data_IF_516300151039
#
_entry.id   IF_516300151039
#
_cell.length_a   1.000
_cell.length_b   1.000
_cell.length_c   1.000
_cell.angle_alpha   90.00
_cell.angle_beta   90.00
_cell.angle_gamma   90.00
#
_symmetry.space_group_name_H-M   'P 1'
#
loop_
_entity.id
_entity.type
_entity.pdbx_description
1 polymer ?
#
# COMPACT_ATOMS: atom_id res chain seq x y z
N UNK A 1 62.50 69.50 -7.76
CA UNK A 1 62.01 70.17 -6.30
C UNK A 1 61.11 68.79 -5.91
N UNK A 2 61.67 67.74 -5.27
CA UNK A 2 60.68 66.89 -4.18
C UNK A 2 60.08 67.04 -3.69
N UNK A 3 58.74 65.79 -3.67
CA UNK A 3 58.04 65.91 -2.21
C UNK A 3 58.03 64.46 -2.01
N UNK A 4 58.24 63.87 -1.48
CA UNK A 4 57.82 62.11 -0.74
C UNK A 4 56.79 62.46 -0.66
N UNK A 5 55.72 61.87 -1.29
CA UNK A 5 54.37 61.40 -0.14
C UNK A 5 54.40 59.46 0.08
N UNK A 6 54.15 59.15 1.32
CA UNK A 6 54.42 57.95 2.03
C UNK A 6 53.71 56.98 1.40
N UNK A 7 53.90 55.87 0.93
CA UNK A 7 52.49 54.84 0.47
C UNK A 7 52.55 53.91 1.63
N UNK A 8 50.85 54.49 2.39
CA UNK A 8 50.72 53.65 3.02
C UNK A 8 49.88 51.86 2.68
N UNK A 9 50.62 50.95 3.10
CA UNK A 9 50.20 49.78 3.13
C UNK A 9 48.52 49.33 3.46
N UNK A 10 47.98 49.58 2.71
CA UNK A 10 46.69 49.16 3.49
C UNK A 10 46.61 47.60 3.07
N UNK A 11 46.25 46.32 4.03
CA UNK A 11 46.44 45.31 3.99
C UNK A 11 44.92 44.90 3.45
N UNK A 12 44.55 44.70 1.93
CA UNK A 12 43.05 44.46 1.87
C UNK A 12 43.48 42.61 2.02
N UNK A 13 42.94 42.31 2.91
CA UNK A 13 42.81 40.61 3.26
C UNK A 13 40.99 40.53 2.40
N UNK A 14 41.58 39.68 1.39
CA UNK A 14 40.44 39.42 0.22
C UNK A 14 40.33 38.16 1.17
N UNK A 15 39.26 38.06 1.69
CA UNK A 15 38.35 36.75 2.21
C UNK A 15 38.15 35.82 1.00
N UNK A 16 38.78 35.23 0.58
CA UNK A 16 38.29 33.99 -0.64
C UNK A 16 37.03 33.44 0.19
N UNK A 17 35.89 33.65 -0.10
CA UNK A 17 34.33 33.47 0.12
C UNK A 17 34.82 32.00 -1.19
N UNK A 18 34.74 30.87 -0.40
CA UNK A 18 35.07 29.74 -1.86
C UNK A 18 33.53 29.58 -1.45
N UNK A 19 32.67 29.97 -2.50
CA UNK A 19 31.17 29.85 -2.40
C UNK A 19 31.13 27.94 -2.95
N UNK A 20 30.97 27.20 -1.74
CA UNK A 20 30.67 26.03 -2.16
C UNK A 20 29.37 26.23 -1.95
N UNK A 21 29.09 25.70 -3.26
CA UNK A 21 27.28 25.32 -3.83
C UNK A 21 27.36 23.92 -2.68
N UNK A 22 26.64 24.21 -1.66
CA UNK A 22 26.51 22.57 -0.94
C UNK A 22 25.12 22.60 -2.25
N UNK A 23 24.56 22.17 -2.71
CA UNK A 23 23.47 21.27 -3.53
C UNK A 23 22.84 20.65 -1.79
N UNK A 24 22.01 21.61 -1.18
CA UNK A 24 21.12 21.05 -0.16
C UNK A 24 20.55 20.30 -1.00
N UNK A 25 20.12 18.83 -0.88
CA UNK A 25 18.79 17.74 -1.29
C UNK A 25 17.76 18.61 -0.77
N UNK A 26 16.85 18.73 -1.15
CA UNK A 26 15.74 18.81 -0.82
C UNK A 26 15.25 17.86 1.01
N UNK A 27 15.08 18.24 2.07
CA UNK A 27 15.21 17.57 3.21
C UNK A 27 13.39 16.80 2.74
N UNK A 28 13.40 15.39 2.51
CA UNK A 28 12.04 14.96 2.77
C UNK A 28 11.58 14.91 4.00
N UNK A 29 10.37 16.02 3.74
CA UNK A 29 9.64 16.61 4.69
C UNK A 29 8.90 15.35 5.94
N UNK A 30 9.66 13.66 5.83
CA UNK A 30 8.96 12.62 6.26
C UNK A 30 10.32 12.11 7.60
N UNK A 31 11.78 12.67 7.92
CA UNK A 31 11.93 12.49 9.15
C UNK A 31 11.62 13.26 10.44
N UNK A 32 9.84 12.81 10.64
CA UNK A 32 9.36 13.43 12.33
C UNK A 32 10.72 12.75 13.07
N UNK A 33 11.49 14.13 13.67
CA UNK A 33 11.92 14.50 14.72
C UNK A 33 11.25 13.64 15.43
N UNK A 34 12.43 12.11 16.46
CA UNK A 34 12.00 11.60 17.06
C UNK A 34 12.07 12.82 18.22
N UNK A 35 10.98 12.78 18.96
CA UNK A 35 11.31 13.66 20.47
C UNK A 35 10.64 12.12 20.88
N UNK A 36 12.03 12.56 22.27
CA UNK A 36 11.75 10.88 23.04
C UNK A 36 11.29 11.40 24.50
N UNK A 37 10.07 11.27 24.37
CA UNK A 37 8.98 11.17 24.63
C UNK A 37 9.63 10.57 26.38
N UNK A 38 9.80 11.15 27.41
CA UNK A 38 10.52 10.65 28.33
C UNK A 38 9.61 9.51 28.80
N UNK A 39 10.24 8.99 29.26
CA UNK A 39 9.75 6.52 29.43
C UNK A 39 8.56 7.38 30.53
N UNK A 40 7.33 6.08 29.69
CA UNK A 40 6.01 6.48 30.70
C UNK A 40 6.44 6.00 31.52
N UNK A 41 5.78 6.67 32.88
CA UNK A 41 6.18 6.41 34.38
C UNK A 41 4.58 5.50 34.55
N UNK A 42 4.88 4.20 34.22
CA UNK A 42 4.46 2.55 34.41
C UNK A 42 4.72 1.59 34.72
N UNK A 43 4.05 0.41 34.81
CA UNK A 43 4.57 -0.79 34.75
C UNK A 43 4.31 -1.26 33.47
N UNK A 44 5.37 -1.42 32.69
CA UNK A 44 5.65 -1.97 31.08
C UNK A 44 5.08 -3.73 31.09
N UNK A 45 4.75 -3.95 29.95
CA UNK A 45 4.38 -5.06 30.28
C UNK A 45 4.96 -5.57 28.55
N UNK A 46 5.15 -6.57 27.94
CA UNK A 46 5.60 -6.97 26.61
C UNK A 46 4.54 -7.71 25.99
N UNK A 47 4.43 -7.09 24.87
CA UNK A 47 3.19 -8.20 23.84
C UNK A 47 3.98 -7.89 22.72
N UNK A 48 3.07 -9.16 22.60
CA UNK A 48 3.71 -10.14 20.85
C UNK A 48 2.70 -10.11 20.01
N UNK A 49 2.40 -9.20 19.04
CA UNK A 49 1.99 -9.94 18.19
C UNK A 49 2.51 -10.46 16.72
N UNK A 50 1.64 -11.33 16.75
CA UNK A 50 2.24 -12.79 15.86
C UNK A 50 1.32 -14.05 15.07
N UNK A 51 1.24 -14.52 14.42
CA UNK A 51 0.63 -15.44 13.58
C UNK A 51 -0.15 -14.75 12.87
N UNK A 52 0.33 -13.90 12.03
CA UNK A 52 -0.11 -12.83 10.75
C UNK A 52 -0.76 -14.11 10.06
N UNK A 53 -2.01 -14.37 9.38
CA UNK A 53 -2.49 -15.01 8.67
C UNK A 53 -4.30 -14.43 8.51
N UNK A 54 -4.66 -15.30 7.04
CA UNK A 54 -6.17 -15.28 6.97
C UNK A 54 -6.79 -16.65 6.37
N UNK A 55 -8.04 -16.36 6.50
CA UNK A 55 -8.33 -17.56 6.40
C UNK A 55 -9.22 -17.24 4.86
N UNK A 56 -8.74 -16.45 4.39
CA UNK A 56 -9.73 -15.83 2.78
C UNK A 56 -8.93 -16.76 2.22
N UNK A 57 -9.35 -17.77 1.17
CA UNK A 57 -9.05 -18.14 -0.36
C UNK A 57 -8.17 -17.13 -0.99
N UNK A 58 -6.40 -17.54 -1.57
CA UNK A 58 -5.57 -16.76 -2.58
C UNK A 58 -6.97 -16.58 -4.28
N UNK A 59 -6.52 -15.41 -4.18
CA UNK A 59 -7.30 -14.49 -5.63
C UNK A 59 -6.99 -15.78 -6.98
N UNK A 60 -6.10 -16.79 -6.40
CA UNK A 60 -5.45 -17.92 -7.46
C UNK A 60 -6.59 -19.02 -7.48
N UNK A 61 -7.05 -19.27 -6.45
CA UNK A 61 -7.86 -20.51 -6.20
C UNK A 61 -9.19 -20.23 -6.57
N UNK A 62 -9.15 -19.03 -6.94
CA UNK A 62 -10.43 -19.10 -7.38
C UNK A 62 -11.39 -19.04 -8.94
N UNK A 63 -10.47 -19.24 -9.64
CA UNK A 63 -10.18 -19.50 -10.74
C UNK A 63 -10.94 -20.68 -11.75
N UNK A 64 -12.11 -21.31 -11.92
CA UNK A 64 -12.52 -22.07 -12.00
C UNK A 64 -13.58 -23.02 -11.07
N UNK A 65 -14.80 -23.06 -11.47
CA UNK A 65 -15.55 -23.99 -11.49
C UNK A 65 -16.98 -23.67 -11.21
N UNK A 66 -17.73 -23.33 -12.20
CA UNK A 66 -19.50 -22.62 -11.78
C UNK A 66 -20.42 -24.17 -11.50
N UNK A 67 -19.57 -25.77 -11.86
CA UNK A 67 -19.80 -27.00 -11.59
C UNK A 67 -19.48 -27.60 -10.18
N UNK A 68 -18.60 -26.93 -9.33
CA UNK A 68 -18.41 -27.37 -8.29
C UNK A 68 -18.38 -27.00 -6.65
N UNK A 69 -19.82 -26.23 -6.90
CA UNK A 69 -19.70 -25.25 -6.04
C UNK A 69 -20.23 -25.63 -4.67
N UNK A 70 -21.08 -26.97 -4.53
CA UNK A 70 -21.54 -27.62 -3.40
C UNK A 70 -20.45 -28.49 -2.87
N UNK A 71 -19.52 -29.03 -3.60
CA UNK A 71 -18.16 -30.38 -2.90
C UNK A 71 -17.00 -29.70 -1.59
N UNK A 72 -17.36 -28.13 -2.26
CA UNK A 72 -16.19 -27.64 -1.23
C UNK A 72 -15.86 -26.65 -0.02
N UNK A 73 -17.47 -26.77 0.31
CA UNK A 73 -18.25 -25.93 1.85
C UNK A 73 -17.50 -26.41 3.20
N UNK A 74 -16.98 -27.89 2.90
CA UNK A 74 -16.89 -28.68 4.22
C UNK A 74 -15.60 -28.70 4.32
N UNK A 75 -14.38 -28.35 3.92
CA UNK A 75 -13.00 -28.11 4.43
C UNK A 75 -13.27 -27.20 4.89
N UNK A 76 -12.69 -27.00 6.50
CA UNK A 76 -12.00 -25.29 6.52
C UNK A 76 -10.88 -25.20 5.79
N UNK A 77 -10.70 -24.15 5.10
CA UNK A 77 -9.62 -23.56 4.44
C UNK A 77 -8.47 -23.60 5.52
N UNK A 78 -7.17 -23.72 5.28
CA UNK A 78 -6.28 -24.30 6.27
C UNK A 78 -6.03 -22.56 5.95
N UNK A 79 -5.76 -21.77 7.41
CA UNK A 79 -5.49 -20.40 7.15
C UNK A 79 -3.87 -20.26 6.92
N UNK A 80 -3.81 -19.14 5.84
CA UNK A 80 -2.22 -18.79 5.34
C UNK A 80 -2.28 -18.21 5.55
N UNK A 81 -0.44 -18.06 5.99
CA UNK A 81 0.64 -17.02 6.59
C UNK A 81 0.58 -15.64 5.75
N UNK A 82 0.36 -14.78 6.03
CA UNK A 82 0.33 -13.55 5.55
C UNK A 82 1.91 -13.13 4.69
N UNK A 83 2.58 -13.68 5.61
CA UNK A 83 4.05 -13.83 5.10
C UNK A 83 4.58 -14.39 3.85
N UNK A 84 3.44 -15.58 3.29
CA UNK A 84 3.44 -16.21 2.08
C UNK A 84 3.04 -15.17 0.74
N UNK A 85 2.01 -14.10 1.54
CA UNK A 85 1.08 -13.47 0.24
C UNK A 85 1.46 -12.32 0.31
N UNK A 86 2.46 -11.47 1.48
CA UNK A 86 2.53 -9.67 1.17
C UNK A 86 3.93 -9.95 1.40
N UNK A 87 4.32 -8.68 0.42
CA UNK A 87 6.06 -8.13 0.95
C UNK A 87 6.12 -7.77 1.85
N UNK A 88 5.29 -6.74 2.43
CA UNK A 88 5.49 -5.63 3.59
C UNK A 88 4.02 -6.06 4.67
N UNK A 89 4.46 -5.40 5.78
CA UNK A 89 3.80 -5.38 6.97
C UNK A 89 4.00 -4.17 7.49
N UNK A 90 2.97 -3.40 7.57
CA UNK A 90 2.92 -1.79 7.93
C UNK A 90 2.07 -1.90 9.46
N UNK A 91 2.59 -1.66 10.66
CA UNK A 91 2.11 -1.52 12.06
C UNK A 91 2.14 0.09 12.64
N UNK A 92 0.62 0.16 13.07
CA UNK A 92 0.65 1.45 13.78
C UNK A 92 -0.26 0.99 15.18
N UNK A 93 0.35 1.90 16.23
CA UNK A 93 -0.30 1.17 17.82
C UNK A 93 -0.43 2.83 17.91
N UNK A 94 -2.25 3.04 18.38
CA UNK A 94 -2.73 4.53 18.73
C UNK A 94 -3.00 4.53 20.29
N UNK A 95 -2.90 5.45 21.03
CA UNK A 95 -3.68 5.10 22.01
C UNK A 95 -5.27 5.49 21.86
N UNK A 96 -5.93 4.84 22.40
CA UNK A 96 -7.18 4.44 22.53
C UNK A 96 -8.17 5.62 23.14
N UNK A 97 -8.13 6.42 24.03
CA UNK A 97 -8.65 7.40 24.85
C UNK A 97 -8.30 8.69 23.64
N UNK A 98 -6.63 8.81 23.43
CA UNK A 98 -6.70 10.12 23.05
C UNK A 98 -6.36 10.20 21.57
N UNK A 99 -6.19 8.71 20.77
CA UNK A 99 -6.65 8.67 19.28
C UNK A 99 -5.28 8.87 18.96
N UNK A 100 -3.94 9.45 20.13
CA UNK A 100 -2.91 9.61 19.88
C UNK A 100 -1.84 8.48 18.92
N UNK A 101 -0.61 8.96 17.93
CA UNK A 101 -0.14 7.36 17.50
C UNK A 101 1.34 7.40 18.39
N UNK A 102 0.91 6.25 18.78
CA UNK A 102 2.10 6.23 19.78
C UNK A 102 3.42 5.21 19.11
N UNK A 103 3.08 4.31 18.47
CA UNK A 103 4.26 3.57 17.52
C UNK A 103 3.49 2.96 16.17
N UNK A 104 4.82 3.34 15.27
CA UNK A 104 4.78 2.83 14.19
C UNK A 104 5.87 1.75 13.47
N UNK A 105 5.61 0.39 12.67
CA UNK A 105 6.78 -0.14 12.60
C UNK A 105 6.69 -0.74 11.05
N UNK A 106 7.42 -1.11 10.19
CA UNK A 106 7.09 -1.58 8.83
C UNK A 106 7.97 -2.64 8.67
N UNK A 107 7.37 -4.03 8.58
CA UNK A 107 8.77 -4.66 7.84
C UNK A 107 8.67 -5.45 6.41
N UNK A 108 9.65 -5.85 6.27
CA UNK A 108 9.45 -6.37 4.84
C UNK A 108 10.06 -8.16 4.98
N UNK A 109 10.22 -8.16 3.79
CA UNK A 109 10.53 -9.96 3.90
C UNK A 109 12.24 -10.18 4.15
N UNK A 110 12.65 -8.80 4.08
CA UNK A 110 14.15 -8.83 4.01
C UNK A 110 14.60 -9.01 5.72
N UNK A 111 13.09 -8.64 6.67
CA UNK A 111 13.43 -8.69 8.07
C UNK A 111 13.58 -9.89 8.42
N UNK A 112 14.61 -10.32 9.23
CA UNK A 112 13.99 -11.37 10.27
C UNK A 112 13.03 -11.72 11.18
N UNK A 113 12.77 -10.65 11.43
CA UNK A 113 11.12 -10.67 12.21
C UNK A 113 9.69 -10.46 11.69
N UNK A 114 10.02 -10.61 9.98
CA UNK A 114 8.85 -10.54 9.31
C UNK A 114 7.31 -11.53 9.48
N UNK A 115 6.74 -10.89 9.79
CA UNK A 115 5.31 -11.02 10.15
C UNK A 115 5.35 -11.72 12.33
N UNK A 116 6.18 -10.89 12.68
CA UNK A 116 6.26 -11.16 14.26
C UNK A 116 7.08 -9.60 14.64
N UNK A 117 6.07 -9.10 15.90
CA UNK A 117 6.48 -7.95 16.64
C UNK A 117 6.27 -7.87 17.89
N UNK A 118 7.25 -7.13 18.26
CA UNK A 118 7.33 -7.21 20.37
C UNK A 118 7.69 -6.14 20.19
N UNK A 119 7.06 -5.83 21.55
CA UNK A 119 7.38 -4.25 22.32
C UNK A 119 6.98 -4.17 23.43
N UNK A 120 7.45 -3.53 24.49
CA UNK A 120 7.10 -2.84 25.75
C UNK A 120 6.05 -2.00 26.03
N UNK A 121 4.90 -2.13 26.66
CA UNK A 121 3.87 -1.08 26.84
C UNK A 121 3.45 -0.88 28.00
N UNK A 122 3.15 0.46 28.51
CA UNK A 122 2.10 0.19 29.78
C UNK A 122 0.95 -0.52 29.56
N UNK A 123 0.31 -0.52 30.97
CA UNK A 123 -0.78 -0.93 30.86
C UNK A 123 -1.73 0.06 30.36
N UNK A 124 -2.84 -0.11 29.52
CA UNK A 124 -3.90 0.55 29.19
C UNK A 124 -4.06 -0.16 27.71
N UNK A 125 -5.56 0.84 27.35
CA UNK A 125 -6.28 0.45 26.11
C UNK A 125 -5.82 1.18 24.99
N UNK A 126 -5.80 0.12 23.69
CA UNK A 126 -5.01 0.69 22.53
C UNK A 126 -5.66 0.28 21.10
N UNK A 127 -5.38 1.23 20.08
CA UNK A 127 -6.23 0.49 19.11
C UNK A 127 -5.22 -0.11 18.31
N UNK A 128 -5.13 -1.26 17.65
CA UNK A 128 -3.90 -1.61 16.65
C UNK A 128 -4.52 -1.75 15.35
N UNK A 129 -3.74 -1.31 14.18
CA UNK A 129 -3.84 -1.34 12.98
C UNK A 129 -2.86 -1.86 12.40
N UNK A 130 -3.08 -2.68 11.48
CA UNK A 130 -2.10 -3.55 10.70
C UNK A 130 -2.20 -3.56 9.40
N UNK A 131 -1.46 -3.64 8.65
CA UNK A 131 -1.54 -3.60 7.03
C UNK A 131 -0.33 -3.60 6.27
N UNK A 132 -1.28 -5.42 5.63
CA UNK A 132 0.38 -6.17 4.63
C UNK A 132 -0.46 -5.94 3.40
N UNK A 133 0.46 -5.66 2.56
CA UNK A 133 0.55 -5.68 0.65
C UNK A 133 1.75 -6.14 0.34
N UNK A 134 1.65 -5.87 -1.67
CA UNK A 134 2.70 -6.31 -2.09
C UNK A 134 3.11 -4.61 -2.66
N UNK A 135 3.14 -3.53 -2.11
CA UNK A 135 3.27 -2.14 -2.91
C UNK A 135 5.29 -2.05 -2.91
N UNK A 136 5.54 -1.04 -3.23
CA UNK A 136 7.37 -0.90 -2.98
C UNK A 136 7.07 0.45 -2.24
N UNK A 137 6.43 1.02 -1.44
CA UNK A 137 6.91 1.64 -0.71
C UNK A 137 5.84 1.05 1.04
N UNK A 138 5.66 1.85 1.86
CA UNK A 138 5.36 1.66 2.86
C UNK A 138 3.44 2.45 2.75
N UNK A 139 2.54 1.43 3.58
CA UNK A 139 1.61 2.51 3.73
C UNK A 139 1.32 3.16 5.12
N UNK A 140 0.78 4.32 4.38
CA UNK A 140 0.57 5.74 6.01
C UNK A 140 -0.53 5.40 7.13
N UNK A 141 -0.31 4.91 7.92
CA UNK A 141 -1.00 4.71 8.65
C UNK A 141 -1.18 5.67 10.02
N UNK A 142 -0.72 6.91 9.47
CA UNK A 142 -0.95 8.05 10.58
C UNK A 142 -2.53 8.46 11.81
N UNK A 143 -3.28 7.77 10.37
CA UNK A 143 -4.95 8.30 10.98
C UNK A 143 -5.51 6.72 10.04
N UNK A 144 -5.97 6.11 10.95
CA UNK A 144 -7.12 5.20 10.97
C UNK A 144 -8.23 5.10 9.78
N UNK A 145 -8.69 6.33 9.32
CA UNK A 145 -9.86 6.54 9.25
C UNK A 145 -9.21 6.72 7.39
N UNK A 146 -8.04 7.26 7.19
CA UNK A 146 -7.29 7.84 6.32
C UNK A 146 -6.48 6.99 5.61
N UNK A 147 -6.07 5.59 5.49
CA UNK A 147 -5.07 4.87 4.93
C UNK A 147 -4.79 5.23 3.58
N UNK A 148 -3.59 5.73 3.43
CA UNK A 148 -3.24 5.64 1.98
C UNK A 148 -1.82 5.21 1.52
N UNK A 149 -1.89 4.44 0.25
CA UNK A 149 -0.19 3.97 -0.32
C UNK A 149 0.49 4.55 -1.50
N UNK A 150 1.72 4.47 -1.38
CA UNK A 150 2.60 5.00 -2.21
C UNK A 150 1.89 5.06 -3.70
N UNK A 151 2.20 6.66 -4.53
CA UNK A 151 1.70 6.82 -5.36
C UNK A 151 -0.02 6.08 -5.70
N UNK A 152 -0.82 6.41 -4.91
CA UNK A 152 -1.81 5.79 -5.05
C UNK A 152 -2.03 4.17 -5.07
N UNK A 153 -1.09 3.46 -5.44
CA UNK A 153 -0.76 2.48 -5.95
C UNK A 153 -1.89 0.88 -5.18
N UNK A 154 -2.53 0.39 -5.65
CA UNK A 154 -2.55 -0.45 -4.87
C UNK A 154 -2.62 -1.98 -5.40
N UNK A 155 -2.09 -2.80 -4.36
CA UNK A 155 -2.10 -4.09 -4.66
C UNK A 155 -2.84 -4.86 -3.34
N UNK A 156 -2.86 -6.31 -3.92
CA UNK A 156 -3.40 -7.64 -2.72
C UNK A 156 -3.29 -7.17 -1.19
N UNK A 157 -4.12 -6.88 -0.88
CA UNK A 157 -3.75 -6.00 0.52
C UNK A 157 -4.65 -6.37 1.86
N UNK A 158 -4.19 -6.94 2.84
CA UNK A 158 -5.01 -7.65 3.90
C UNK A 158 -5.15 -6.31 4.82
N UNK A 159 -5.78 -5.97 6.23
CA UNK A 159 -6.28 -5.57 7.17
C UNK A 159 -6.61 -5.98 8.51
N UNK A 160 -5.76 -5.42 9.80
CA UNK A 160 -6.25 -5.85 10.73
C UNK A 160 -6.63 -4.72 11.59
N UNK A 161 -7.72 -4.44 12.31
CA UNK A 161 -8.17 -3.05 13.18
C UNK A 161 -8.64 -3.66 14.22
N UNK A 162 -8.14 -3.50 15.61
CA UNK A 162 -8.57 -4.28 16.71
C UNK A 162 -8.47 -3.32 17.73
N UNK A 163 -9.41 -2.61 18.64
CA UNK A 163 -8.74 -2.11 20.33
C UNK A 163 -8.19 -2.97 20.98
N UNK A 164 -7.67 -3.27 21.60
CA UNK A 164 -6.96 -4.10 22.70
C UNK A 164 -6.90 -3.46 24.25
N UNK A 165 -7.48 -4.54 25.39
CA UNK A 165 -6.50 -4.11 26.57
C UNK A 165 -5.67 -4.83 27.18
N UNK A 166 -4.44 -4.34 27.46
CA UNK A 166 -3.00 -4.52 28.13
C UNK A 166 -2.86 -4.17 29.49
N UNK A 167 -3.19 -5.81 29.92
CA UNK A 167 -2.82 -5.63 31.26
C UNK A 167 -1.73 -5.96 32.37
N UNK A 168 -1.38 -7.17 31.17
CA UNK A 168 -0.23 -7.71 31.95
C UNK A 168 1.06 -8.68 30.08
N UNK A 169 1.84 -9.00 30.56
CA UNK A 169 2.44 -9.78 29.24
C UNK A 169 1.51 -10.88 28.03
N UNK A 170 1.62 -10.57 27.22
CA UNK A 170 0.46 -10.63 26.39
C UNK A 170 1.13 -11.37 24.59
N UNK A 171 -0.11 -11.79 24.55
CA UNK A 171 0.28 -12.82 22.53
C UNK A 171 -0.99 -12.90 21.84
N UNK A 172 -0.99 -11.59 21.02
CA UNK A 172 -1.90 -11.66 19.97
C UNK A 172 -2.15 -12.03 18.76
N UNK A 173 -2.66 -13.26 18.24
CA UNK A 173 -2.91 -13.40 17.16
C UNK A 173 -3.62 -12.93 16.01
N UNK A 174 -2.88 -12.57 15.09
CA UNK A 174 -3.66 -11.31 14.17
C UNK A 174 -4.01 -12.25 12.73
N UNK A 175 -5.63 -12.39 12.88
CA UNK A 175 -6.46 -13.06 11.55
C UNK A 175 -6.74 -11.60 11.13
N UNK A 176 -5.84 -11.39 9.41
CA UNK A 176 -6.21 -10.20 8.81
C UNK A 176 -7.34 -10.38 7.52
N UNK A 177 -8.19 -9.68 7.33
CA UNK A 177 -9.46 -9.78 6.20
C UNK A 177 -8.76 -8.93 4.40
N UNK A 178 -8.49 -9.70 3.56
CA UNK A 178 -8.61 -8.66 2.41
C UNK A 178 -9.47 -7.79 2.22
N UNK A 179 -9.10 -6.66 1.93
CA UNK A 179 -9.89 -5.60 1.77
C UNK A 179 -9.95 -4.88 0.44
N UNK A 180 -9.33 -5.54 -0.86
CA UNK A 180 -9.60 -5.05 -1.61
C UNK A 180 -10.47 -6.10 -2.51
N UNK A 181 -10.62 -5.50 -4.22
CA UNK A 181 -11.51 -6.00 -4.69
C UNK A 181 -10.60 -6.12 -6.26
N UNK A 182 -10.63 -7.70 -6.83
CA UNK A 182 -9.23 -7.53 -7.48
C UNK A 182 -10.59 -7.77 -9.19
N UNK A 183 -9.78 -7.34 -10.23
CA UNK A 183 -10.32 -6.99 -11.35
C UNK A 183 -9.65 -7.73 -12.23
N UNK A 184 -9.37 -8.89 -13.19
CA UNK A 184 -8.69 -9.14 -14.07
C UNK A 184 -9.34 -9.32 -15.62
N UNK A 185 -8.10 -8.47 -16.63
CA UNK A 185 -8.40 -8.35 -17.83
C UNK A 185 -7.64 -9.96 -18.35
N UNK A 186 -8.77 -10.62 -19.54
CA UNK A 186 -8.16 -11.87 -20.03
C UNK A 186 -7.58 -11.76 -21.06
N UNK A 187 -6.46 -11.26 -22.10
CA UNK A 187 -6.62 -11.41 -23.67
C UNK A 187 -6.61 -12.70 -23.81
N UNK A 188 -7.39 -13.36 -24.66
CA UNK A 188 -7.47 -14.73 -24.77
C UNK A 188 -6.35 -15.06 -26.40
N UNK A 189 -6.55 -14.21 -27.00
CA UNK A 189 -5.49 -14.21 -28.55
C UNK A 189 -4.43 -13.43 -28.12
N UNK A 190 -3.31 -13.96 -29.14
CA UNK A 190 -1.98 -13.15 -29.06
C UNK A 190 -2.29 -11.44 -29.00
N UNK A 191 -1.62 -11.05 -28.68
CA UNK A 191 -1.57 -9.25 -28.46
C UNK A 191 -0.63 -9.06 -29.89
N UNK A 192 -1.34 -8.03 -30.53
CA UNK A 192 -0.20 -7.49 -31.46
C UNK A 192 1.31 -6.92 -31.34
N UNK A 193 1.90 -7.28 -32.44
CA UNK A 193 3.42 -6.40 -31.79
C UNK A 193 3.23 -5.47 -31.56
N UNK A 194 2.43 -4.68 -32.77
CA UNK A 194 2.43 -2.95 -32.21
C UNK A 194 2.03 -2.43 -31.09
N UNK A 195 1.14 -3.58 -30.50
CA UNK A 195 0.66 -3.02 -28.92
C UNK A 195 2.16 -3.10 -27.70
N UNK A 196 2.41 -2.20 -26.99
CA UNK A 196 3.89 -2.46 -25.95
C UNK A 196 3.24 -2.07 -24.55
N UNK A 197 2.06 -1.20 -24.74
CA UNK A 197 1.44 -0.73 -23.01
C UNK A 197 -0.16 -1.68 -23.20
N UNK A 198 -0.64 -1.73 -22.06
CA UNK A 198 -1.75 -1.89 -21.64
C UNK A 198 -2.00 -0.45 -20.68
N UNK A 199 -3.03 0.37 -21.33
CA UNK A 199 -3.43 1.42 -20.37
C UNK A 199 -5.12 1.25 -19.65
N UNK A 200 -4.73 0.90 -17.89
CA UNK A 200 -6.15 1.00 -17.29
C UNK A 200 -6.48 2.00 -16.99
N UNK A 201 -7.58 3.14 -17.28
CA UNK A 201 -8.43 3.66 -16.58
C UNK A 201 -9.49 3.88 -15.75
N UNK A 202 -9.27 4.13 -14.37
CA UNK A 202 -10.66 3.23 -13.36
C UNK A 202 -10.97 4.28 -12.45
N UNK A 203 -12.53 4.21 -12.22
CA UNK A 203 -13.19 5.02 -11.35
C UNK A 203 -14.57 4.47 -10.65
N UNK A 204 -14.75 4.60 -9.70
CA UNK A 204 -15.80 3.64 -8.58
C UNK A 204 -15.36 2.74 -7.88
N UNK A 205 -14.19 2.83 -7.79
CA UNK A 205 -13.21 2.36 -6.66
C UNK A 205 -12.74 3.34 -5.80
N UNK A 206 -11.61 3.26 -4.92
CA UNK A 206 -10.75 3.86 -4.12
C UNK A 206 -9.53 3.54 -3.59
N UNK A 207 -8.44 4.63 -3.63
CA UNK A 207 -7.23 4.33 -3.66
C UNK A 207 -6.54 4.40 -2.21
N UNK A 208 -7.62 5.00 -1.07
CA UNK A 208 -7.40 4.78 0.15
C UNK A 208 -8.73 4.73 1.23
N UNK A 209 -8.34 3.71 2.21
CA UNK A 209 -9.26 3.00 3.01
C UNK A 209 -8.92 3.06 4.50
N UNK A 210 -10.83 3.48 5.24
CA UNK A 210 -11.16 3.79 6.05
C UNK A 210 -10.87 2.32 7.42
N UNK A 211 -9.94 2.35 7.81
CA UNK A 211 -9.86 0.87 8.87
C UNK A 211 -10.29 0.57 9.87
N UNK A 212 -11.19 1.52 10.04
CA UNK A 212 -12.48 1.81 11.40
C UNK A 212 -13.81 0.40 10.82
N UNK A 213 -14.29 1.27 9.21
CA UNK A 213 -15.10 0.69 8.43
C UNK A 213 -14.61 -0.30 7.70
N UNK A 214 -13.21 -0.62 7.13
CA UNK A 214 -12.68 -1.67 6.98
C UNK A 214 -13.02 -0.77 5.21
N UNK A 215 -13.76 -0.37 4.23
CA UNK A 215 -14.08 0.26 3.47
C UNK A 215 -13.21 1.23 2.29
N UNK A 216 -13.47 1.63 1.49
CA UNK A 216 -12.91 2.75 0.69
C UNK A 216 -13.54 3.98 0.91
N UNK A 217 -12.89 5.21 1.46
CA UNK A 217 -12.80 6.47 1.80
C UNK A 217 -13.24 7.47 0.73
N UNK A 218 -12.15 7.49 -0.50
CA UNK A 218 -12.50 8.36 -1.37
C UNK A 218 -12.83 7.86 -2.67
N UNK A 219 -13.16 9.05 -3.24
CA UNK A 219 -13.76 9.04 -5.32
C UNK A 219 -12.77 8.85 -6.18
N UNK A 220 -11.59 7.98 -6.38
CA UNK A 220 -10.56 8.07 -7.15
C UNK A 220 -10.57 7.47 -8.57
N UNK A 221 -9.64 8.43 -9.29
CA UNK A 221 -9.83 8.46 -10.63
C UNK A 221 -8.49 7.83 -10.90
N UNK A 222 -8.17 6.51 -11.01
CA UNK A 222 -6.52 5.91 -11.11
C UNK A 222 -6.60 5.40 -12.87
N UNK A 223 -5.01 5.59 -12.68
CA UNK A 223 -4.44 5.05 -14.40
C UNK A 223 -3.30 3.88 -13.91
N UNK A 224 -3.87 3.01 -14.64
CA UNK A 224 -2.11 2.09 -14.61
C UNK A 224 -1.76 1.94 -15.45
N UNK A 225 -0.36 1.91 -16.13
CA UNK A 225 0.42 1.14 -16.85
C UNK A 225 0.77 -0.02 -16.73
N UNK A 226 0.63 -1.13 -17.92
CA UNK A 226 1.41 -2.10 -17.87
C UNK A 226 2.06 -2.52 -18.78
N UNK A 227 2.95 -2.94 -19.18
CA UNK A 227 4.03 -3.29 -19.87
C UNK A 227 3.73 -4.61 -20.43
N UNK A 228 3.12 -4.89 -21.89
CA UNK A 228 2.92 -6.04 -22.30
C UNK A 228 4.31 -6.95 -22.56
N UNK A 229 4.10 -8.39 -21.64
CA UNK A 229 5.08 -9.09 -21.87
C UNK A 229 5.26 -9.85 -23.22
N UNK A 230 6.76 -10.19 -23.48
CA UNK A 230 6.89 -11.26 -24.49
C UNK A 230 6.29 -11.95 -25.17
N UNK A 231 5.67 -12.92 -23.78
CA UNK A 231 4.74 -14.32 -24.00
C UNK A 231 3.56 -13.93 -24.31
N UNK A 232 2.83 -12.67 -24.14
CA UNK A 232 1.52 -11.98 -24.72
C UNK A 232 1.45 -11.71 -26.33
N UNK A 233 2.74 -11.97 -26.86
CA UNK A 233 2.47 -11.57 -28.62
C UNK A 233 2.01 -13.31 -28.95
N UNK A 234 2.22 -14.36 -28.08
CA UNK A 234 2.32 -15.46 -28.77
C UNK A 234 0.77 -16.54 -27.91
N UNK A 235 0.85 -16.26 -26.81
CA UNK A 235 -0.27 -16.75 -25.90
C UNK A 235 -1.27 -15.71 -25.20
N UNK A 236 -1.93 -16.33 -24.56
CA UNK A 236 -2.81 -15.66 -23.55
C UNK A 236 -2.05 -15.26 -22.38
N UNK A 237 -2.78 -13.67 -22.68
CA UNK A 237 -2.28 -12.75 -21.12
C UNK A 237 -3.31 -12.12 -20.57
N UNK A 238 -2.67 -11.69 -19.36
CA UNK A 238 -3.98 -11.40 -18.13
C UNK A 238 -3.07 -10.03 -17.04
N UNK A 239 -4.00 -8.77 -17.00
CA UNK A 239 -3.65 -7.64 -16.70
C UNK A 239 -4.51 -7.69 -15.34
N UNK A 240 -3.60 -7.57 -14.06
CA UNK A 240 -4.72 -7.15 -12.94
C UNK A 240 -4.93 -6.12 -12.29
N UNK A 241 -5.90 -5.25 -12.06
CA UNK A 241 -5.71 -3.89 -11.49
C UNK A 241 -6.76 -4.71 -9.75
N UNK A 242 -6.25 -3.69 -8.55
CA UNK A 242 -6.74 -3.59 -7.41
C UNK A 242 -7.39 -2.45 -6.75
N UNK A 243 -8.28 -2.60 -6.12
CA UNK A 243 -9.10 -1.44 -5.49
C UNK A 243 -9.86 -1.29 -4.42
N UNK A 244 -9.69 -0.66 -3.09
CA UNK A 244 -10.77 -0.91 -2.23
C UNK A 244 -12.09 -0.24 -2.90
N UNK A 245 -13.45 -1.79 -2.64
CA UNK A 245 -14.47 -1.15 -2.40
C UNK A 245 -15.17 -0.23 -1.34
N UNK A 246 -16.60 0.70 -2.02
CA UNK A 246 -16.87 1.81 -1.22
C UNK A 246 -17.83 0.78 -0.26
N UNK A 247 -18.58 1.34 0.72
CA UNK A 247 -19.54 0.88 1.58
C UNK A 247 -20.42 -0.14 0.66
N UNK A 248 -20.97 -1.26 0.59
CA UNK A 248 -22.08 -1.45 -0.25
C UNK A 248 -23.46 -0.69 -0.13
N UNK A 249 -23.93 0.15 0.58
CA UNK A 249 -24.67 0.91 0.85
C UNK A 249 -24.79 2.21 0.14
N UNK A 250 -23.63 2.75 -0.49
CA UNK A 250 -23.10 3.43 -1.43
C UNK A 250 -23.68 2.95 -3.00
N UNK A 251 -23.53 2.04 -3.03
CA UNK A 251 -24.03 1.22 -4.42
C UNK A 251 -23.04 1.37 -5.69
N UNK A 252 -21.76 1.85 -5.59
CA UNK A 252 -20.73 2.20 -6.37
C UNK A 252 -20.59 1.33 -7.21
N UNK A 253 -20.58 1.13 -8.42
CA UNK A 253 -19.59 0.24 -9.14
C UNK A 253 -18.50 0.85 -9.84
N UNK A 254 -17.42 0.01 -10.12
CA UNK A 254 -16.19 -0.06 -10.90
C UNK A 254 -16.89 0.41 -12.46
N UNK A 255 -15.81 1.20 -13.35
CA UNK A 255 -15.93 1.13 -14.59
C UNK A 255 -14.44 1.36 -14.94
N UNK A 256 -14.25 0.82 -16.20
CA UNK A 256 -12.81 0.60 -16.35
C UNK A 256 -12.76 0.49 -17.57
N UNK A 257 -12.04 1.85 -18.15
CA UNK A 257 -11.74 2.06 -19.52
C UNK A 257 -10.34 1.83 -19.98
N UNK A 258 -10.08 0.76 -21.16
CA UNK A 258 -8.91 -0.09 -21.00
C UNK A 258 -8.35 0.67 -22.66
N UNK A 259 -7.43 0.82 -22.73
CA UNK A 259 -6.05 1.29 -23.79
C UNK A 259 -4.72 0.51 -23.89
N UNK A 260 -4.97 -0.20 -25.26
CA UNK A 260 -4.04 -0.58 -26.24
C UNK A 260 -3.04 0.39 -26.58
N UNK A 261 -1.79 0.61 -26.29
CA UNK A 261 -0.90 1.45 -26.79
C UNK A 261 0.24 1.07 -27.55
N UNK A 262 0.95 2.18 -28.02
CA UNK A 262 2.06 1.65 -28.63
C UNK A 262 3.83 1.91 -28.05
N UNK A 263 3.33 2.83 -27.02
CA UNK A 263 4.17 3.11 -25.77
C UNK A 263 3.62 3.87 -25.22
N UNK A 264 4.37 3.72 -23.16
CA UNK A 264 3.77 4.54 -22.26
C UNK A 264 3.26 5.73 -22.46
N UNK A 265 4.03 6.48 -23.56
CA UNK A 265 4.24 7.48 -23.57
C UNK A 265 2.93 8.16 -24.91
N UNK A 266 2.24 7.66 -25.14
CA UNK A 266 1.40 7.43 -26.78
C UNK A 266 0.06 8.32 -25.73
N UNK A 267 -0.19 9.23 -26.58
CA UNK A 267 -1.52 9.83 -26.68
C UNK A 267 -2.40 9.09 -27.18
N UNK A 268 -2.35 8.46 -28.46
CA UNK A 268 -3.64 7.83 -29.34
C UNK A 268 -3.68 6.44 -28.80
N UNK A 269 -4.95 5.61 -28.36
CA UNK A 269 -4.83 4.13 -28.48
C UNK A 269 -5.02 3.26 -29.98
N UNK A 270 -4.23 2.12 -29.94
CA UNK A 270 -4.67 1.30 -31.06
C UNK A 270 -5.72 1.08 -31.08
N UNK A 271 -6.27 0.76 -29.38
CA UNK A 271 -8.02 -0.03 -29.46
C UNK A 271 -8.21 0.51 -28.01
N UNK A 272 -9.32 0.37 -28.10
CA UNK A 272 -9.83 0.96 -26.75
C UNK A 272 -11.25 0.30 -26.37
N UNK A 273 -11.24 -0.23 -25.34
CA UNK A 273 -12.55 -0.81 -24.48
C UNK A 273 -13.05 0.13 -23.04
N UNK A 274 -14.38 -0.01 -23.12
CA UNK A 274 -14.68 0.40 -22.05
C UNK A 274 -15.80 -0.43 -20.93
N UNK A 275 -15.64 -1.15 -19.97
CA UNK A 275 -16.34 -2.17 -18.81
C UNK A 275 -16.80 -1.16 -18.13
N UNK A 276 -18.10 -1.57 -18.31
CA UNK A 276 -19.01 -0.34 -16.74
C UNK A 276 -19.63 -1.28 -16.25
N UNK A 277 -20.40 -0.70 -14.98
CA UNK A 277 -21.14 -1.38 -14.09
C UNK A 277 -20.55 -2.60 -13.36
N UNK A 278 -19.41 -2.77 -12.89
CA UNK A 278 -18.74 -3.96 -12.47
C UNK A 278 -18.96 -3.54 -11.01
N UNK A 279 -19.85 -4.99 -10.44
CA UNK A 279 -20.04 -5.23 -8.55
C UNK A 279 -19.10 -5.25 -8.27
N UNK A 280 -18.23 -4.62 -7.56
CA UNK A 280 -16.85 -4.80 -6.44
C UNK A 280 -17.28 -5.19 -5.03
N UNK A 281 -16.96 -6.09 -4.60
CA UNK A 281 -16.64 -6.24 -2.90
C UNK A 281 -15.28 -6.69 -2.55
N UNK A 282 -15.24 -6.22 -0.79
CA UNK A 282 -13.64 -6.58 -0.41
C UNK A 282 -13.70 -8.41 -1.03
N UNK A 283 -12.69 -9.02 -0.55
CA UNK A 283 -12.40 -10.24 -1.19
C UNK A 283 -13.15 -10.83 -2.60
N UNK A 284 -13.27 -9.78 -3.65
CA UNK A 284 -13.54 -10.25 -4.57
C UNK A 284 -12.74 -10.34 -6.18
N UNK A 285 -13.02 -11.42 -6.83
CA UNK A 285 -12.22 -11.46 -8.23
C UNK A 285 -13.22 -11.48 -8.80
N UNK A 286 -12.85 -10.74 -9.89
CA UNK A 286 -13.49 -10.06 -11.10
C UNK A 286 -12.89 -10.18 -12.46
N UNK A 287 -13.07 -11.30 -13.41
CA UNK A 287 -12.45 -11.58 -14.72
C UNK A 287 -13.24 -11.55 -15.61
N UNK A 288 -12.37 -10.79 -16.52
CA UNK A 288 -13.14 -10.23 -17.46
C UNK A 288 -12.37 -11.18 -18.95
N UNK A 289 -13.00 -11.99 -19.74
CA UNK A 289 -12.07 -12.29 -20.80
C UNK A 289 -12.61 -11.87 -22.10
N UNK A 290 -11.48 -11.47 -22.55
CA UNK A 290 -11.94 -10.56 -24.21
C UNK A 290 -10.96 -11.24 -25.79
#
# INVERSE_FOLDING_TARGET
MAKHSKLTYTLLAIALCSLTTACEKPLLEDEEEYKETEAPKGDMVRITFRNFKTNQKSFSQTQDNSSEREALQSRASEATPITELCKRINFALFDYETGEKIKTLNQTTDDESFGKITMNLTKGKYAVLVVAHNGDGNATLSNPEKVTFKDNKITDTFYYYKVIDVEEDSNFDMTMKRIVAKFRLVVKDPTPEDVKTMKFYYTGGSSTFNALTGYGCVNSKQTELRSVKESAYTEESYYDIYTFPHDPEESKKLKVDISALSSASSSSALFSKTISNVAISQNKFICYKG
#
